data_IF_287090987595
#
_entry.id   IF_287090987595
#
_cell.length_a   1.000
_cell.length_b   1.000
_cell.length_c   1.000
_cell.angle_alpha   90.00
_cell.angle_beta   90.00
_cell.angle_gamma   90.00
#
_symmetry.space_group_name_H-M   'P 1'
#
loop_
_entity.id
_entity.type
_entity.pdbx_description
1 polymer ?
#
# COMPACT_ATOMS: atom_id res chain seq x y z
N UNK A 1 -6.87 -19.33 17.13
CA UNK A 1 -6.15 -19.17 15.95
C UNK A 1 -6.07 -17.69 15.50
N UNK A 2 -4.74 -16.79 15.59
CA UNK A 2 -4.91 -16.10 14.29
C UNK A 2 -4.89 -15.85 13.42
N UNK A 3 -5.99 -14.28 13.29
CA UNK A 3 -6.73 -14.45 12.17
C UNK A 3 -5.60 -13.67 11.23
N UNK A 4 -5.65 -14.11 9.74
CA UNK A 4 -4.54 -13.79 9.11
C UNK A 4 -4.55 -11.91 8.89
N UNK A 5 -3.81 -11.49 8.63
CA UNK A 5 -3.93 -10.27 8.23
C UNK A 5 -3.90 -9.58 6.89
N UNK A 6 -5.07 -8.54 6.65
CA UNK A 6 -5.49 -8.65 5.03
C UNK A 6 -4.55 -7.49 4.61
N UNK A 7 -4.02 -7.41 4.09
CA UNK A 7 -2.93 -6.95 2.74
C UNK A 7 -3.75 -6.32 1.24
N UNK A 8 -4.08 -5.04 1.65
CA UNK A 8 -4.62 -4.79 0.35
C UNK A 8 -3.36 -3.85 -0.61
N UNK A 9 -3.34 -4.86 -2.12
CA UNK A 9 -1.77 -4.26 -2.89
C UNK A 9 -2.38 -3.22 -4.08
N UNK A 10 -2.38 -2.02 -4.24
CA UNK A 10 -2.69 -1.59 -4.99
C UNK A 10 -1.21 -1.03 -5.77
N UNK A 11 -1.33 -1.31 -7.53
CA UNK A 11 -0.42 -1.03 -8.10
C UNK A 11 -1.15 -1.24 -9.60
N UNK A 12 -0.83 -0.54 -10.52
CA UNK A 12 -1.10 -0.47 -12.33
C UNK A 12 -0.46 -1.85 -12.92
N UNK A 13 0.57 -2.33 -12.38
CA UNK A 13 1.29 -3.37 -13.17
C UNK A 13 0.76 -4.35 -12.59
N UNK A 14 -0.05 -5.40 -13.56
CA UNK A 14 -0.45 -7.20 -13.23
C UNK A 14 0.36 -8.07 -12.61
N UNK A 15 1.45 -8.00 -13.63
CA UNK A 15 2.56 -8.59 -12.99
C UNK A 15 3.75 -8.63 -11.53
N UNK A 16 3.50 -7.22 -11.17
CA UNK A 16 3.91 -6.59 -9.78
C UNK A 16 2.73 -7.03 -9.02
N UNK A 17 1.78 -6.71 -9.09
CA UNK A 17 0.27 -7.24 -7.97
C UNK A 17 0.34 -9.19 -8.50
N UNK A 18 0.72 -9.99 -9.18
CA UNK A 18 0.53 -11.05 -9.01
C UNK A 18 2.09 -11.72 -8.53
N UNK A 19 2.72 -11.36 -8.43
CA UNK A 19 3.80 -11.84 -7.94
C UNK A 19 3.95 -11.70 -6.37
N UNK A 20 3.92 -10.68 -5.91
CA UNK A 20 3.94 -9.49 -4.64
C UNK A 20 2.88 -10.44 -3.70
N UNK A 21 1.74 -10.34 -4.67
CA UNK A 21 0.73 -11.21 -3.68
C UNK A 21 1.02 -12.80 -3.28
N UNK A 22 1.37 -13.74 -4.55
CA UNK A 22 1.83 -14.51 -4.15
C UNK A 22 2.82 -14.88 -3.27
N UNK A 23 3.62 -14.36 -3.32
CA UNK A 23 4.90 -13.92 -2.07
C UNK A 23 3.97 -14.07 -0.71
N UNK A 24 3.63 -12.67 -0.72
CA UNK A 24 2.70 -12.61 0.56
C UNK A 24 1.71 -13.31 1.08
N UNK A 25 0.96 -13.73 0.27
CA UNK A 25 -0.03 -14.92 0.12
C UNK A 25 0.59 -16.46 0.71
N UNK A 26 2.16 -16.70 0.48
CA UNK A 26 3.02 -17.82 0.61
C UNK A 26 3.46 -17.60 1.94
N UNK A 27 3.59 -16.19 2.98
CA UNK A 27 4.40 -15.93 4.01
C UNK A 27 2.79 -15.61 4.82
N UNK A 28 2.07 -16.08 4.33
CA UNK A 28 0.67 -16.45 5.98
C UNK A 28 -0.35 -15.21 5.57
N UNK A 29 -0.29 -14.04 4.66
CA UNK A 29 -0.80 -12.58 4.86
C UNK A 29 -2.58 -13.07 3.89
N UNK A 30 -3.34 -12.66 4.66
CA UNK A 30 -4.63 -12.91 2.96
C UNK A 30 -4.54 -11.53 2.57
N UNK A 31 -4.79 -11.84 0.78
CA UNK A 31 -3.96 -10.56 0.12
C UNK A 31 -5.18 -10.53 -0.81
N UNK A 32 -5.94 -8.85 -1.01
CA UNK A 32 -6.21 -8.76 -2.03
C UNK A 32 -5.95 -7.22 -2.94
N UNK A 33 -6.44 -7.27 -3.89
CA UNK A 33 -5.25 -6.24 -5.28
C UNK A 33 -6.14 -5.59 -5.81
N UNK A 34 -5.87 -4.02 -6.23
CA UNK A 34 -6.65 -3.21 -6.71
C UNK A 34 -5.44 -2.51 -7.90
N UNK A 35 -6.45 -2.49 -9.05
CA UNK A 35 -5.20 -1.63 -10.07
C UNK A 35 -5.03 -0.12 -10.46
N UNK A 36 -6.10 0.69 -9.48
CA UNK A 36 -5.99 1.98 -9.60
C UNK A 36 -6.16 2.25 -8.35
N UNK A 37 -6.35 3.88 -7.98
CA UNK A 37 -6.87 4.27 -6.15
C UNK A 37 -8.02 4.41 -6.28
N UNK A 38 -8.79 4.31 -7.50
CA UNK A 38 -10.76 4.56 -6.61
C UNK A 38 -10.60 3.19 -6.80
N UNK A 39 -10.45 2.16 -7.41
CA UNK A 39 -11.05 0.92 -6.80
C UNK A 39 -10.15 0.72 -5.25
N UNK A 40 -9.10 0.95 -5.18
CA UNK A 40 -8.34 0.86 -3.74
C UNK A 40 -9.40 1.58 -3.07
N UNK A 41 -9.88 2.95 -3.18
CA UNK A 41 -10.58 3.30 -1.87
C UNK A 41 -11.50 2.55 -1.91
N UNK A 42 -12.56 1.98 -2.73
CA UNK A 42 -14.20 1.28 -3.08
C UNK A 42 -13.63 -0.20 -2.11
N UNK A 43 -12.76 -0.51 -2.08
CA UNK A 43 -12.02 -2.27 -1.73
C UNK A 43 -11.60 -2.05 -0.08
N UNK A 44 -10.92 -0.98 -0.06
CA UNK A 44 -10.67 -0.42 1.38
C UNK A 44 -11.75 -0.11 2.07
N UNK A 45 -12.86 0.45 1.89
CA UNK A 45 -13.80 1.01 2.84
C UNK A 45 -14.72 -0.83 2.89
N UNK A 46 -14.91 -1.29 1.83
CA UNK A 46 -15.84 -3.21 2.13
C UNK A 46 -14.79 -3.82 2.76
N UNK A 47 -13.58 -3.60 2.96
CA UNK A 47 -12.40 -4.90 3.19
C UNK A 47 -12.29 -4.69 4.72
N UNK A 48 -11.30 -3.44 5.09
CA UNK A 48 -11.19 -2.70 6.32
C UNK A 48 -9.75 -3.26 5.83
N UNK A 49 -8.91 -3.03 5.30
CA UNK A 49 -7.70 -4.02 5.19
C UNK A 49 -6.75 -3.73 6.72
N UNK A 50 -5.74 -5.01 7.08
CA UNK A 50 -4.34 -3.90 8.13
C UNK A 50 -3.80 -3.06 7.57
N UNK A 51 -3.39 -3.43 6.21
CA UNK A 51 -2.47 -2.50 5.68
C UNK A 51 -2.66 -2.54 4.08
N UNK A 52 -2.39 -1.13 3.86
CA UNK A 52 -2.75 -0.82 2.12
C UNK A 52 -1.25 -0.74 2.07
N UNK A 53 -0.82 -1.43 0.78
CA UNK A 53 0.40 -0.87 -0.05
C UNK A 53 -0.36 -0.19 -1.64
N UNK A 54 0.47 1.03 -1.22
CA UNK A 54 0.04 2.20 -2.26
C UNK A 54 0.90 2.78 -3.07
N UNK A 55 0.96 2.01 -4.61
CA UNK A 55 1.82 2.31 -5.50
C UNK A 55 1.18 4.15 -5.55
N UNK A 56 2.71 4.82 -5.60
CA UNK A 56 2.45 6.53 -6.27
C UNK A 56 1.87 6.75 -7.05
N UNK A 57 2.33 6.03 -8.14
CA UNK A 57 2.10 6.76 -9.35
C UNK A 57 1.24 5.94 -10.58
N UNK A 58 -0.19 5.87 -10.57
CA UNK A 58 -1.36 5.30 -11.03
C UNK A 58 -2.13 5.77 -12.31
N UNK A 59 -2.71 5.64 -13.10
CA UNK A 59 -4.05 6.30 -13.73
C UNK A 59 -5.19 6.10 -13.14
N UNK A 60 -6.01 6.90 -13.36
CA UNK A 60 -7.76 7.12 -12.96
C UNK A 60 -7.69 8.35 -11.30
N UNK A 61 -6.59 7.50 -10.67
CA UNK A 61 -6.79 8.36 -9.23
C UNK A 61 -5.13 7.84 -8.65
N UNK A 62 -4.29 8.72 -8.92
CA UNK A 62 -2.98 8.33 -7.91
C UNK A 62 -3.06 8.15 -6.62
N UNK A 63 -1.87 7.69 -6.10
CA UNK A 63 -2.10 6.73 -4.49
C UNK A 63 -1.91 8.00 -3.40
N UNK A 64 -1.03 9.54 -3.90
CA UNK A 64 -1.60 10.68 -2.55
C UNK A 64 -2.95 10.88 -2.95
N UNK A 65 -3.78 11.29 -3.92
CA UNK A 65 -5.03 11.06 -4.01
C UNK A 65 -6.26 10.32 -3.25
N UNK A 66 -5.63 8.89 -3.57
CA UNK A 66 -6.51 8.20 -2.74
C UNK A 66 -6.38 7.78 -1.28
N UNK A 67 -5.29 8.27 -0.50
CA UNK A 67 -4.92 8.10 0.66
C UNK A 67 -5.40 9.00 1.11
N UNK A 68 -5.69 10.37 0.60
CA UNK A 68 -6.71 11.63 0.98
C UNK A 68 -8.07 11.36 1.02
N UNK A 69 -8.61 10.88 -0.03
CA UNK A 69 -9.90 10.10 -0.02
C UNK A 69 -10.22 9.25 1.13
N UNK A 70 -9.43 8.13 1.38
CA UNK A 70 -9.21 7.47 3.03
C UNK A 70 -9.20 7.95 3.70
N UNK A 71 -8.37 9.13 4.23
CA UNK A 71 -8.31 9.83 5.16
C UNK A 71 -9.30 10.52 5.61
N UNK A 72 -10.30 11.15 4.74
CA UNK A 72 -11.32 11.50 4.79
C UNK A 72 -12.84 10.59 5.69
N UNK A 73 -12.12 9.41 5.30
CA UNK A 73 -13.41 8.49 5.85
C UNK A 73 -12.82 8.28 7.39
N UNK A 74 -14.07 8.44 8.62
CA UNK A 74 -13.49 8.17 10.24
C UNK A 74 -12.93 6.84 10.27
N UNK A 75 -13.93 5.73 9.45
CA UNK A 75 -13.16 4.49 9.31
C UNK A 75 -12.31 3.90 8.88
N UNK A 76 -11.51 4.61 7.91
CA UNK A 76 -10.33 4.50 7.40
C UNK A 76 -8.98 5.43 7.85
N UNK A 77 -9.54 6.46 8.61
CA UNK A 77 -8.25 7.50 8.80
C UNK A 77 -6.90 6.29 9.72
N UNK A 78 -7.34 5.48 10.08
CA UNK A 78 -6.20 5.06 11.03
C UNK A 78 -5.68 3.82 10.18
N UNK A 79 -5.92 3.38 9.07
CA UNK A 79 -5.36 2.13 8.27
C UNK A 79 -3.89 2.98 8.27
N UNK A 80 -2.85 1.44 8.30
CA UNK A 80 -1.86 1.48 8.09
C UNK A 80 -1.55 1.42 6.73
N UNK A 81 -0.61 2.64 5.87
CA UNK A 81 -0.41 2.90 4.73
C UNK A 81 0.99 2.64 4.76
N UNK A 82 1.50 2.30 3.34
CA UNK A 82 2.26 1.92 3.09
C UNK A 82 2.72 2.41 1.43
N UNK A 83 3.47 3.49 0.71
CA UNK A 83 3.95 3.61 0.05
C UNK A 83 4.79 2.54 -0.80
N UNK A 84 4.50 2.57 -2.42
CA UNK A 84 5.45 1.28 -3.35
C UNK A 84 5.85 2.62 -4.35
N UNK A 85 7.58 2.91 -3.87
CA UNK A 85 7.92 3.28 -5.23
C UNK A 85 8.77 2.57 -6.57
N UNK A 86 8.38 2.97 -7.37
CA UNK A 86 8.97 2.55 -8.89
C UNK A 86 10.72 3.01 -9.30
N UNK A 87 11.50 2.87 -10.47
CA UNK A 87 12.36 3.21 -10.85
C UNK A 87 11.83 4.27 -11.24
N UNK A 88 13.09 5.23 -11.33
CA UNK A 88 12.59 7.13 -11.26
C UNK A 88 13.62 8.22 -10.82
N UNK A 89 13.09 8.80 -10.15
CA UNK A 89 13.57 9.57 -8.82
C UNK A 89 13.19 9.07 -7.95
N UNK A 90 12.91 8.15 -6.87
CA UNK A 90 12.51 7.81 -5.82
C UNK A 90 12.36 8.91 -4.60
N UNK A 91 13.26 9.24 -4.49
CA UNK A 91 13.77 10.41 -3.34
C UNK A 91 13.00 11.52 -3.99
N UNK A 92 12.76 12.10 -5.15
CA UNK A 92 11.93 13.01 -5.37
C UNK A 92 10.36 12.77 -4.52
N UNK A 93 10.07 11.97 -5.12
CA UNK A 93 8.83 11.26 -4.94
C UNK A 93 7.92 10.72 -3.45
N UNK A 94 9.18 9.94 -3.25
CA UNK A 94 9.24 9.89 -1.67
C UNK A 94 9.13 11.18 -0.71
N UNK A 95 9.84 11.94 -0.95
CA UNK A 95 9.87 13.66 -0.49
C UNK A 95 8.58 14.21 -0.58
N UNK A 96 8.10 14.61 -1.55
CA UNK A 96 6.69 15.00 -2.06
C UNK A 96 5.65 14.12 -1.01
N UNK A 97 5.70 12.76 -1.36
CA UNK A 97 4.60 12.32 -0.64
C UNK A 97 4.68 12.03 0.80
N UNK A 98 6.05 11.78 1.24
CA UNK A 98 5.69 12.29 2.79
C UNK A 98 5.73 13.38 3.50
N UNK A 99 6.24 15.00 2.52
CA UNK A 99 5.78 15.85 3.23
C UNK A 99 4.45 15.98 3.37
N UNK A 100 3.48 15.63 2.38
CA UNK A 100 1.99 16.00 2.45
C UNK A 100 1.53 14.60 3.56
N UNK A 101 1.73 13.55 3.48
CA UNK A 101 1.21 12.30 3.89
C UNK A 101 1.70 12.23 4.92
N UNK A 102 3.27 11.80 5.64
CA UNK A 102 3.80 11.39 6.88
C UNK A 102 3.38 12.58 7.68
N UNK A 103 3.56 13.72 7.34
CA UNK A 103 3.00 14.51 8.55
C UNK A 103 1.40 14.84 8.89
N UNK A 104 0.66 14.80 7.90
CA UNK A 104 -0.66 15.25 7.69
C UNK A 104 -1.23 14.18 8.09
N UNK A 105 -1.01 12.55 7.62
CA UNK A 105 -2.09 11.64 7.27
C UNK A 105 -1.55 10.15 7.67
N UNK A 106 -0.11 10.35 8.07
CA UNK A 106 0.34 9.13 8.95
C UNK A 106 0.91 7.95 8.20
N UNK A 107 1.80 8.10 7.30
CA UNK A 107 1.59 6.70 6.08
C UNK A 107 2.61 6.63 7.10
N UNK A 108 3.03 4.66 6.62
CA UNK A 108 3.84 4.24 7.66
C UNK A 108 5.49 4.37 7.10
N UNK A 109 5.74 4.69 5.89
CA UNK A 109 6.60 4.64 5.12
C UNK A 109 6.29 4.38 3.79
N UNK A 110 7.51 3.92 3.17
CA UNK A 110 7.71 3.45 1.55
C UNK A 110 8.62 2.51 1.72
N UNK A 111 8.64 1.83 0.63
CA UNK A 111 9.17 0.90 -0.10
C UNK A 111 9.70 0.75 -1.74
N UNK A 112 10.81 0.27 -1.77
CA UNK A 112 11.02 0.56 -2.91
C UNK A 112 10.54 -1.01 -3.78
N UNK A 113 9.88 -0.80 -4.92
CA UNK A 113 9.77 -1.96 -5.61
C UNK A 113 10.36 -3.12 -6.13
N UNK A 114 11.81 -2.27 -6.37
CA UNK A 114 12.53 -2.96 -7.16
C UNK A 114 13.80 -3.96 -6.00
N UNK A 115 13.44 -3.51 -4.84
CA UNK A 115 13.56 -4.35 -3.59
C UNK A 115 13.23 -5.76 -3.60
N UNK A 116 14.24 -6.83 -3.36
CA UNK A 116 14.44 -8.13 -2.71
C UNK A 116 13.03 -8.27 -2.12
N UNK A 117 12.13 -9.80 -2.58
CA UNK A 117 10.69 -9.51 -2.13
C UNK A 117 10.69 -9.72 -0.66
N UNK A 118 11.87 -10.98 -0.46
CA UNK A 118 12.19 -11.32 0.70
C UNK A 118 12.17 -9.95 1.93
N UNK A 119 12.93 -8.91 1.32
CA UNK A 119 13.34 -7.91 2.36
C UNK A 119 11.48 -6.93 2.26
N UNK A 120 11.13 -6.62 1.48
CA UNK A 120 9.67 -6.49 1.34
C UNK A 120 8.76 -7.06 2.43
N UNK A 121 8.98 -8.40 2.62
CA UNK A 121 7.43 -9.38 3.34
C UNK A 121 8.61 -8.99 4.71
N UNK A 122 9.65 -8.90 4.84
CA UNK A 122 10.41 -8.73 6.54
C UNK A 122 9.72 -7.03 6.60
N UNK A 123 9.96 -6.10 6.14
CA UNK A 123 9.60 -5.14 6.61
C UNK A 123 8.03 -5.02 6.61
N UNK A 124 7.20 -5.56 5.90
CA UNK A 124 5.65 -5.69 6.34
C UNK A 124 5.12 -6.08 7.43
N UNK A 125 6.21 -7.53 7.91
CA UNK A 125 5.78 -7.95 8.87
C UNK A 125 6.22 -7.42 9.96
N UNK A 126 7.37 -6.65 9.76
CA UNK A 126 7.74 -5.48 11.42
C UNK A 126 6.48 -4.69 11.22
N UNK A 127 6.10 -3.61 10.10
CA UNK A 127 5.12 -2.97 10.27
C UNK A 127 3.69 -3.31 11.13
N UNK A 128 3.20 -4.76 10.77
CA UNK A 128 2.02 -5.32 11.25
C UNK A 128 1.99 -6.29 12.65
N UNK A 129 3.02 -6.19 12.78
CA UNK A 129 4.00 -7.19 14.15
C UNK A 129 2.97 -6.20 15.35
#
# INVERSE_FOLDING_TARGET
MAEQKLILIVDDEPAFREIFSTKLGADGFHVETAENGEIAVAKAKALKPDLILMDVRMPVMDGATAVLKLREDPEMKDIKIVFLTSLGDPQAEIQEVNRKMSKDFGAQGSLKKTDDLDRLSDEIKKILA
#
